data_IF_828974897658
#
_entry.id   IF_828974897658
#
_cell.length_a   1.000
_cell.length_b   1.000
_cell.length_c   1.000
_cell.angle_alpha   90.00
_cell.angle_beta   90.00
_cell.angle_gamma   90.00
#
_symmetry.space_group_name_H-M   'P 1'
#
loop_
_entity.id
_entity.type
_entity.pdbx_description
1 polymer ?
#
# COMPACT_ATOMS: atom_id res chain seq x y z
N UNK A 1 29.90 -8.45 -19.07
CA UNK A 1 29.68 -8.28 -17.75
C UNK A 1 28.33 -9.00 -17.75
N UNK A 2 28.18 -10.08 -17.12
CA UNK A 2 26.56 -11.07 -16.98
C UNK A 2 25.96 -10.13 -16.07
N UNK A 3 24.75 -9.82 -16.65
CA UNK A 3 23.46 -9.47 -15.58
C UNK A 3 23.02 -10.48 -14.81
N UNK A 4 23.46 -10.80 -13.74
CA UNK A 4 23.03 -11.35 -13.16
C UNK A 4 21.94 -10.84 -12.04
N UNK A 5 20.68 -11.52 -11.04
CA UNK A 5 20.09 -11.20 -10.16
C UNK A 5 20.96 -10.92 -8.59
N UNK A 6 22.36 -11.57 -8.64
CA UNK A 6 23.43 -11.34 -7.40
C UNK A 6 24.04 -9.91 -7.94
N UNK A 7 24.39 -10.28 -9.10
CA UNK A 7 25.24 -8.27 -9.80
C UNK A 7 24.13 -7.60 -9.68
N UNK A 8 22.65 -7.26 -9.54
CA UNK A 8 22.06 -6.36 -9.46
C UNK A 8 22.18 -6.07 -7.81
N UNK A 9 21.69 -7.03 -6.95
CA UNK A 9 21.21 -6.62 -6.14
C UNK A 9 23.03 -6.10 -5.12
N UNK A 10 24.15 -6.59 -5.56
CA UNK A 10 25.21 -5.93 -5.14
C UNK A 10 25.39 -4.85 -6.10
N UNK A 11 25.16 -4.60 -6.55
CA UNK A 11 24.94 -2.88 -7.23
C UNK A 11 24.43 -1.88 -7.24
N UNK A 12 23.16 -2.40 -6.71
CA UNK A 12 22.03 -1.77 -5.65
C UNK A 12 22.80 -1.34 -4.24
N UNK A 13 23.30 -2.23 -3.60
CA UNK A 13 24.00 -2.03 -1.96
C UNK A 13 25.26 -1.26 -2.13
N UNK A 14 26.25 -1.14 -3.39
CA UNK A 14 27.43 -0.50 -3.71
C UNK A 14 26.60 0.96 -3.59
N UNK A 15 25.93 1.14 -4.35
CA UNK A 15 25.22 2.48 -4.79
C UNK A 15 24.77 3.31 -3.78
N UNK A 16 23.64 2.49 -3.10
CA UNK A 16 22.84 2.85 -1.96
C UNK A 16 24.09 3.46 -0.89
N UNK A 17 24.90 2.60 -0.66
CA UNK A 17 26.42 2.95 0.31
C UNK A 17 27.26 3.93 -0.04
N UNK A 18 27.36 3.94 -1.24
CA UNK A 18 28.19 5.43 -2.19
C UNK A 18 26.79 6.92 -1.62
N UNK A 19 25.98 6.40 -2.06
CA UNK A 19 24.89 7.52 -2.07
C UNK A 19 25.13 8.04 -0.47
N UNK A 20 24.70 7.51 0.49
CA UNK A 20 24.51 7.38 1.82
C UNK A 20 25.84 8.04 2.69
N UNK A 21 27.33 7.44 1.86
CA UNK A 21 28.33 8.34 2.30
C UNK A 21 28.82 9.46 1.50
N UNK A 22 28.23 10.13 0.30
CA UNK A 22 27.90 11.24 0.15
C UNK A 22 26.85 12.48 0.37
N UNK A 23 25.79 11.33 1.35
CA UNK A 23 24.79 12.46 1.62
C UNK A 23 25.44 13.85 2.21
N UNK A 24 25.97 13.86 3.40
CA UNK A 24 26.16 14.85 3.93
C UNK A 24 27.06 16.20 3.05
N UNK A 25 27.22 16.19 1.79
CA UNK A 25 28.34 16.66 1.23
C UNK A 25 27.26 17.56 -0.08
N UNK A 26 25.88 16.56 -0.22
CA UNK A 26 25.03 17.10 -1.32
C UNK A 26 24.17 17.81 -0.47
N UNK A 27 23.51 17.57 0.68
CA UNK A 27 22.29 18.18 1.36
C UNK A 27 21.30 16.86 1.82
N UNK A 28 20.84 17.03 2.30
CA UNK A 28 19.29 16.72 3.02
C UNK A 28 18.35 16.11 1.42
N UNK A 29 18.67 15.16 1.07
CA UNK A 29 18.07 14.49 0.27
C UNK A 29 17.32 13.50 0.87
N UNK A 30 15.67 13.31 0.66
CA UNK A 30 14.52 12.78 1.09
C UNK A 30 14.75 10.82 0.68
N UNK A 31 15.76 10.45 -0.26
CA UNK A 31 15.55 9.66 -0.70
C UNK A 31 16.14 8.65 -0.29
N UNK A 32 16.67 8.50 0.64
CA UNK A 32 16.80 7.29 1.52
C UNK A 32 15.82 6.77 2.41
N UNK A 33 14.97 8.06 2.77
CA UNK A 33 13.57 7.93 3.40
C UNK A 33 12.69 7.29 2.28
N UNK A 34 12.62 7.81 1.28
CA UNK A 34 11.63 7.19 0.06
C UNK A 34 12.02 5.33 0.03
N UNK A 35 13.35 5.27 -0.33
CA UNK A 35 13.47 3.49 -0.77
C UNK A 35 12.87 3.00 0.73
N UNK A 36 13.71 3.48 2.03
CA UNK A 36 13.02 2.83 3.17
C UNK A 36 11.25 2.53 3.59
N UNK A 37 10.46 3.87 2.49
CA UNK A 37 9.13 3.81 2.76
C UNK A 37 8.81 2.69 1.85
N UNK A 38 9.14 3.01 0.40
CA UNK A 38 8.74 1.68 -0.83
C UNK A 38 8.80 0.63 -0.15
N UNK A 39 10.06 0.05 0.45
CA UNK A 39 10.49 -1.44 1.23
C UNK A 39 9.56 -1.72 1.89
N UNK A 40 9.24 -1.05 3.22
CA UNK A 40 8.10 -0.98 3.96
C UNK A 40 6.46 -1.32 3.34
N UNK A 41 5.90 -0.52 2.11
CA UNK A 41 4.93 -0.50 1.84
C UNK A 41 4.98 -1.83 0.47
N UNK A 42 6.13 -2.75 0.30
CA UNK A 42 5.78 -3.90 -0.43
C UNK A 42 5.75 -4.76 0.85
N UNK A 43 6.67 -4.66 1.82
CA UNK A 43 6.62 -5.49 2.88
C UNK A 43 4.96 -5.43 3.36
N UNK A 44 4.70 -4.60 3.87
CA UNK A 44 3.54 -4.77 4.44
C UNK A 44 1.88 -4.40 3.23
N UNK A 45 2.26 -4.87 2.27
CA UNK A 45 1.23 -4.90 1.33
C UNK A 45 1.14 -6.40 1.05
N UNK A 46 2.49 -7.20 1.38
CA UNK A 46 2.15 -8.79 1.20
C UNK A 46 1.82 -9.02 2.23
N UNK A 47 2.41 -8.60 3.54
CA UNK A 47 1.92 -9.23 5.25
C UNK A 47 0.01 -9.07 5.06
N UNK A 48 -0.52 -8.16 4.51
CA UNK A 48 -1.99 -7.42 3.72
C UNK A 48 -2.56 -8.38 3.30
N UNK A 49 -2.00 -9.18 2.05
CA UNK A 49 -2.62 -9.60 1.11
C UNK A 49 -2.48 -11.30 1.68
N UNK A 50 -2.21 -11.90 2.49
CA UNK A 50 -1.50 -13.10 3.03
C UNK A 50 -2.28 -12.99 3.77
N UNK A 51 -3.03 -12.03 5.05
CA UNK A 51 -3.76 -11.61 5.96
C UNK A 51 -5.25 -12.28 5.30
N UNK A 52 -5.34 -11.08 4.56
CA UNK A 52 -6.80 -11.16 3.79
C UNK A 52 -6.96 -12.58 3.10
N UNK A 53 -6.04 -13.22 2.34
CA UNK A 53 -6.15 -14.30 1.47
C UNK A 53 -6.91 -15.22 2.57
N UNK A 54 -6.01 -15.57 3.74
CA UNK A 54 -6.73 -16.34 4.88
C UNK A 54 -8.04 -16.53 5.38
N UNK A 55 -8.37 -14.86 5.79
CA UNK A 55 -9.84 -14.45 6.38
C UNK A 55 -10.98 -14.77 5.23
N UNK A 56 -10.60 -14.80 3.73
CA UNK A 56 -10.92 -15.37 2.68
C UNK A 56 -11.13 -16.60 2.51
N UNK A 57 -10.32 -17.37 2.52
CA UNK A 57 -10.47 -18.71 2.77
C UNK A 57 -11.06 -19.58 3.81
N UNK A 58 -11.10 -18.87 5.02
CA UNK A 58 -11.65 -19.45 6.12
C UNK A 58 -13.30 -18.92 5.95
N UNK A 59 -13.72 -18.20 5.12
CA UNK A 59 -14.95 -17.76 5.28
C UNK A 59 -15.83 -19.07 4.47
N UNK A 60 -14.65 -19.02 3.15
CA UNK A 60 -15.16 -19.84 2.06
C UNK A 60 -15.77 -21.90 2.50
N UNK A 61 -14.52 -21.78 3.55
CA UNK A 61 -14.37 -23.08 4.24
C UNK A 61 -15.01 -23.13 5.61
N UNK A 62 -15.70 -22.26 5.74
CA UNK A 62 -16.82 -22.18 7.53
C UNK A 62 -18.10 -22.31 6.52
N UNK A 63 -19.05 -23.22 6.69
CA UNK A 63 -20.07 -23.87 6.50
C UNK A 63 -21.32 -21.93 7.02
N UNK A 64 -21.00 -21.15 7.77
CA UNK A 64 -21.54 -20.12 8.42
C UNK A 64 -20.70 -19.19 7.43
N UNK A 65 -21.27 -18.53 6.59
CA UNK A 65 -20.42 -17.03 6.04
C UNK A 65 -20.70 -16.03 7.15
N UNK A 66 -19.24 -15.19 7.31
CA UNK A 66 -18.97 -14.15 7.88
C UNK A 66 -19.63 -12.94 6.94
N UNK A 67 -19.25 -13.16 5.48
CA UNK A 67 -19.41 -11.89 4.88
C UNK A 67 -20.39 -10.98 5.07
N UNK A 68 -20.19 -10.14 5.08
CA UNK A 68 -21.10 -8.48 5.14
C UNK A 68 -20.85 -7.63 4.68
N UNK A 69 -20.84 -7.85 3.09
CA UNK A 69 -20.68 -6.74 2.34
C UNK A 69 -21.37 -5.42 2.42
N UNK A 70 -20.42 -4.58 2.05
CA UNK A 70 -21.32 -2.93 2.21
C UNK A 70 -20.49 -2.46 0.75
N UNK A 71 -20.77 -1.01 0.28
CA UNK A 71 -20.22 0.09 -0.29
C UNK A 71 -19.90 1.37 1.10
N UNK A 72 -18.65 1.17 0.93
CA UNK A 72 -18.00 2.31 1.98
C UNK A 72 -17.31 3.33 1.09
N UNK A 73 -17.61 5.01 1.93
CA UNK A 73 -16.78 5.83 1.37
C UNK A 73 -15.35 6.60 2.01
N UNK A 74 -14.30 6.27 1.51
CA UNK A 74 -12.73 6.45 2.37
C UNK A 74 -12.94 8.11 1.66
N UNK A 75 -12.54 8.82 2.56
CA UNK A 75 -12.06 9.82 2.19
C UNK A 75 -10.81 10.13 2.45
N UNK A 76 -9.96 10.17 1.02
CA UNK A 76 -8.68 10.71 0.60
C UNK A 76 -7.82 11.74 1.10
N UNK A 77 -6.47 11.60 1.87
CA UNK A 77 -5.37 11.66 2.36
C UNK A 77 -4.36 12.32 1.29
N UNK A 78 -3.85 11.37 0.10
CA UNK A 78 -3.64 11.20 -0.52
C UNK A 78 -3.65 12.18 -1.83
N UNK A 79 -2.55 13.07 -2.38
CA UNK A 79 -3.32 14.24 -3.06
C UNK A 79 -2.84 14.00 -4.52
N UNK A 80 -1.66 12.86 -4.72
CA UNK A 80 -0.88 12.45 -6.42
C UNK A 80 -1.20 11.88 -7.17
N UNK A 81 -1.60 12.02 -8.16
CA UNK A 81 -2.35 10.93 -9.02
C UNK A 81 -1.59 9.67 -9.31
N UNK A 82 -0.77 9.63 -8.98
CA UNK A 82 0.45 8.52 -8.66
C UNK A 82 -0.38 7.72 -7.28
N UNK A 83 -0.34 8.71 -6.24
CA UNK A 83 -0.47 8.00 -5.06
C UNK A 83 -2.24 7.42 -4.87
N UNK A 84 -3.33 8.38 -5.46
CA UNK A 84 -4.47 8.03 -5.62
C UNK A 84 -4.67 6.69 -6.21
N UNK A 85 -3.88 6.73 -7.88
CA UNK A 85 -3.69 5.07 -8.26
C UNK A 85 -3.04 4.26 -7.73
N UNK A 86 -1.96 4.28 -7.12
CA UNK A 86 -1.52 2.78 -5.95
C UNK A 86 -2.46 2.27 -4.85
N UNK A 87 -2.84 3.34 -4.00
CA UNK A 87 -4.16 3.50 -3.13
C UNK A 87 -5.05 2.54 -3.94
N UNK A 88 -5.85 2.95 -4.73
CA UNK A 88 -6.86 2.10 -5.53
C UNK A 88 -6.79 0.55 -5.86
N UNK A 89 -5.07 0.81 -6.70
CA UNK A 89 -5.04 -0.95 -6.95
C UNK A 89 -4.49 -2.07 -5.85
N UNK A 90 -3.75 -0.85 -4.54
CA UNK A 90 -3.23 -2.17 -3.52
C UNK A 90 -4.32 -2.60 -2.74
N UNK A 91 -5.64 -1.13 -2.54
CA UNK A 91 -6.97 -2.18 -2.05
C UNK A 91 -7.91 -3.00 -2.79
N UNK A 92 -7.60 -3.18 -3.76
CA UNK A 92 -8.43 -3.50 -4.92
C UNK A 92 -7.71 -5.09 -5.38
N UNK A 93 -6.65 -5.17 -5.23
CA UNK A 93 -5.62 -6.54 -5.02
C UNK A 93 -5.70 -6.93 -4.02
N UNK A 94 -5.85 -6.77 -2.63
CA UNK A 94 -6.26 -7.33 -0.98
C UNK A 94 -7.58 -7.88 -1.58
N UNK A 95 -7.69 -9.19 -1.29
CA UNK A 95 -8.66 -9.80 -0.78
C UNK A 95 -9.98 -9.53 -0.22
N UNK A 96 -10.91 -9.26 -0.45
CA UNK A 96 -12.34 -9.51 0.01
C UNK A 96 -12.71 -7.40 0.22
N UNK A 97 -11.50 -6.64 -0.75
CA UNK A 97 -11.67 -4.93 -1.39
C UNK A 97 -11.76 -5.03 -2.00
N UNK A 98 -12.65 -4.10 -2.81
CA UNK A 98 -12.28 -3.46 -4.25
C UNK A 98 -12.69 -1.86 -4.30
N UNK A 99 -11.83 -1.21 -5.03
CA UNK A 99 -11.80 -0.37 -5.09
C UNK A 99 -12.97 0.46 -6.60
N UNK A 100 -14.07 0.74 -6.78
CA UNK A 100 -15.37 1.10 -7.63
C UNK A 100 -14.80 2.07 -8.34
N UNK A 101 -14.71 3.41 -7.89
CA UNK A 101 -14.58 4.54 -8.28
C UNK A 101 -13.53 5.98 -7.10
N UNK A 102 -13.37 6.84 -7.84
CA UNK A 102 -12.56 7.73 -7.26
C UNK A 102 -13.61 9.38 -7.70
N UNK A 103 -14.53 10.17 -6.51
CA UNK A 103 -15.26 10.72 -6.61
C UNK A 103 -14.00 12.19 -7.74
N UNK A 104 -15.21 12.81 -8.66
CA UNK A 104 -14.66 13.58 -9.42
C UNK A 104 -13.47 14.86 -8.85
N UNK A 105 -13.88 15.33 -7.52
CA UNK A 105 -13.04 16.20 -6.75
C UNK A 105 -12.11 15.50 -6.44
N UNK A 106 -11.77 13.84 -6.58
CA UNK A 106 -10.29 12.89 -6.20
C UNK A 106 -10.38 12.88 -4.79
N UNK A 107 -11.54 13.39 -3.85
CA UNK A 107 -11.39 13.51 -1.99
C UNK A 107 -11.82 11.76 -1.50
N UNK A 108 -13.04 11.10 -2.27
CA UNK A 108 -12.96 10.26 -2.09
C UNK A 108 -12.90 8.84 -2.86
N UNK A 109 -12.67 7.77 -2.52
CA UNK A 109 -12.56 6.71 -2.90
C UNK A 109 -13.95 5.81 -2.53
N UNK A 110 -14.66 5.69 -3.47
CA UNK A 110 -15.63 4.39 -3.06
C UNK A 110 -15.01 3.29 -3.02
N UNK A 111 -15.32 2.30 -1.84
CA UNK A 111 -15.05 0.84 -2.16
C UNK A 111 -16.06 -0.38 -1.87
N UNK A 112 -16.39 -1.08 -2.39
CA UNK A 112 -16.76 -2.20 -2.01
C UNK A 112 -16.06 -3.44 -1.00
N UNK A 113 -16.18 -3.91 0.23
CA UNK A 113 -16.20 -4.27 0.69
C UNK A 113 -16.56 -6.10 1.37
N UNK A 114 -16.13 -6.57 1.27
CA UNK A 114 -16.79 -7.78 1.81
C UNK A 114 -16.95 -7.81 3.48
N UNK A 115 -16.25 -7.46 3.94
CA UNK A 115 -16.47 -7.58 5.55
C UNK A 115 -16.60 -6.37 5.87
N UNK A 116 -17.52 -5.99 5.82
CA UNK A 116 -17.74 -4.67 6.75
C UNK A 116 -18.77 -4.59 7.69
N UNK A 117 -18.65 -5.52 8.82
CA UNK A 117 -18.84 -5.31 9.89
C UNK A 117 -18.73 -4.21 10.75
N UNK A 118 -17.81 -3.77 10.75
CA UNK A 118 -17.32 -2.48 11.30
C UNK A 118 -17.00 -1.24 10.04
N UNK A 119 -17.84 -0.65 9.55
CA UNK A 119 -17.61 0.07 8.42
C UNK A 119 -16.48 1.01 8.84
N UNK A 120 -16.45 1.67 9.67
CA UNK A 120 -15.71 3.19 10.40
C UNK A 120 -14.20 2.45 10.98
N UNK A 121 -13.91 1.30 11.36
CA UNK A 121 -12.62 0.47 11.59
C UNK A 121 -12.14 -0.06 10.89
N UNK A 122 -12.83 -0.44 9.67
CA UNK A 122 -12.08 -0.98 8.16
C UNK A 122 -11.60 0.54 7.24
N UNK A 123 -12.48 1.70 7.12
CA UNK A 123 -12.27 2.59 6.91
C UNK A 123 -10.86 3.13 7.85
N UNK A 124 -10.90 3.32 9.01
CA UNK A 124 -9.55 4.00 9.82
C UNK A 124 -8.66 3.00 9.56
N UNK A 125 -8.35 1.64 8.74
CA UNK A 125 -7.35 0.57 8.99
C UNK A 125 -6.71 0.55 7.43
N UNK A 126 -7.70 1.18 6.60
CA UNK A 126 -7.15 1.41 5.27
C UNK A 126 -6.32 2.56 5.17
N UNK A 127 -6.81 3.86 5.81
CA UNK A 127 -6.09 5.01 6.08
C UNK A 127 -4.86 4.44 6.49
N UNK A 128 -4.70 4.30 8.04
CA UNK A 128 -3.76 4.14 8.95
C UNK A 128 -2.77 3.54 8.38
N UNK A 129 -3.27 2.43 7.30
CA UNK A 129 -2.40 1.32 6.76
C UNK A 129 -1.80 1.81 5.49
N UNK A 130 -2.53 0.88 4.17
CA UNK A 130 -1.93 1.02 3.08
C UNK A 130 -1.90 2.64 2.17
N UNK A 131 -3.12 3.88 2.63
CA UNK A 131 -3.03 5.01 2.30
C UNK A 131 -1.81 5.97 3.03
N UNK A 132 -1.71 5.46 3.79
CA UNK A 132 -0.61 5.95 4.67
C UNK A 132 1.11 5.15 3.78
N UNK A 133 0.87 4.23 3.75
CA UNK A 133 2.43 3.81 3.47
C UNK A 133 2.72 4.61 1.88
N UNK A 134 1.30 4.43 1.14
CA UNK A 134 1.65 5.17 -0.19
C UNK A 134 2.06 6.84 0.12
N UNK A 135 1.37 7.12 0.70
CA UNK A 135 1.77 9.12 1.05
C UNK A 135 3.21 8.85 1.48
N UNK A 136 3.66 7.96 2.57
CA UNK A 136 4.95 8.39 2.26
C UNK A 136 6.07 7.88 1.81
N UNK A 137 5.66 6.41 0.54
CA UNK A 137 6.66 6.29 -0.28
C UNK A 137 6.64 7.40 -1.33
N UNK A 138 5.39 7.56 -1.90
CA UNK A 138 5.76 8.70 -2.92
C UNK A 138 4.89 10.33 -2.87
N UNK A 139 4.83 10.67 -1.66
CA UNK A 139 4.65 11.71 -1.12
C UNK A 139 6.09 12.27 -0.33
N UNK A 140 6.11 11.31 0.87
CA UNK A 140 7.48 11.35 1.23
C UNK A 140 7.27 12.45 2.62
N UNK A 141 5.65 12.65 3.00
CA UNK A 141 5.13 13.19 4.50
C UNK A 141 4.48 12.31 5.04
#
# INVERSE_FOLDING_TARGET
GTVSLSSLFVGFVIGYAALWLIQPLIGTTTYFQRVTAWIKLVIMFHYELIVSSLAVAADVLTPKHRARPAILEMPLDVKSDTGILLVTNLISLTPGTLSIDVTEDRKTLIIHAMFADDPTGLIKSLKDGMERWVIDAVEGR
#
